data_IF_935223008503
#
_entry.id   IF_935223008503
#
_cell.length_a   1.000
_cell.length_b   1.000
_cell.length_c   1.000
_cell.angle_alpha   90.00
_cell.angle_beta   90.00
_cell.angle_gamma   90.00
#
_symmetry.space_group_name_H-M   'P 1'
#
loop_
_entity.id
_entity.type
_entity.pdbx_description
1 polymer ?
#
# COMPACT_ATOMS: atom_id res chain seq x y z
N UNK A 1 47.84 -44.81 45.80
CA UNK A 1 47.04 -45.77 45.78
C UNK A 1 46.24 -44.26 45.40
N UNK A 2 45.29 -44.31 44.30
CA UNK A 2 44.45 -43.75 43.73
C UNK A 2 44.65 -42.04 43.91
N UNK A 3 45.32 -42.21 42.25
CA UNK A 3 45.22 -40.43 41.63
C UNK A 3 44.47 -40.44 40.29
N UNK A 4 43.72 -41.46 40.53
CA UNK A 4 42.70 -41.54 38.94
C UNK A 4 41.29 -40.99 39.29
N UNK A 5 40.84 -40.07 40.32
CA UNK A 5 39.19 -40.01 39.91
C UNK A 5 39.00 -38.18 39.92
N UNK A 6 40.09 -37.64 39.51
CA UNK A 6 39.41 -36.21 39.74
C UNK A 6 39.27 -35.33 38.07
N UNK A 7 40.05 -35.63 37.38
CA UNK A 7 40.20 -35.39 35.61
C UNK A 7 38.63 -35.63 34.71
N UNK A 8 38.06 -36.87 35.02
CA UNK A 8 36.45 -36.55 34.36
C UNK A 8 35.71 -35.52 35.03
N UNK A 9 35.68 -34.98 36.12
CA UNK A 9 34.54 -33.89 36.46
C UNK A 9 34.57 -32.86 35.83
N UNK A 10 35.53 -32.14 34.89
CA UNK A 10 35.53 -30.59 34.39
C UNK A 10 35.16 -30.74 33.10
N UNK A 11 35.65 -31.68 32.39
CA UNK A 11 35.20 -32.18 31.07
C UNK A 11 33.50 -32.04 30.80
N UNK A 12 33.34 -32.62 31.51
CA UNK A 12 31.69 -32.34 31.32
C UNK A 12 30.85 -31.40 31.79
N UNK A 13 31.50 -30.30 32.17
CA UNK A 13 30.97 -29.26 33.18
C UNK A 13 31.10 -28.12 31.52
N UNK A 14 32.08 -28.18 30.94
CA UNK A 14 32.26 -27.29 29.99
C UNK A 14 31.36 -27.71 28.93
N UNK A 15 31.29 -29.25 28.57
CA UNK A 15 30.13 -29.65 27.27
C UNK A 15 28.84 -29.36 27.64
N UNK A 16 28.47 -28.78 28.90
CA UNK A 16 27.22 -28.61 28.90
C UNK A 16 26.76 -26.99 29.04
N UNK A 17 27.84 -26.13 29.08
CA UNK A 17 27.83 -24.61 28.87
C UNK A 17 28.00 -24.13 27.41
N UNK A 18 28.55 -25.20 26.79
CA UNK A 18 28.57 -25.30 25.34
C UNK A 18 27.16 -25.42 24.47
N UNK A 19 26.43 -26.11 25.10
CA UNK A 19 25.05 -26.76 24.50
C UNK A 19 24.56 -25.42 25.02
N UNK A 20 24.04 -25.07 25.93
CA UNK A 20 23.56 -23.90 26.66
C UNK A 20 23.73 -22.52 25.74
N UNK A 21 25.10 -22.02 25.35
CA UNK A 21 25.31 -21.06 24.72
C UNK A 21 24.72 -21.16 23.34
N UNK A 22 25.18 -22.62 22.70
CA UNK A 22 24.34 -22.99 21.42
C UNK A 22 22.72 -22.76 21.29
N UNK A 23 22.54 -22.40 22.47
CA UNK A 23 20.41 -22.58 22.87
C UNK A 23 20.48 -21.43 22.92
N UNK A 24 21.11 -20.78 23.32
CA UNK A 24 20.67 -19.14 23.50
C UNK A 24 20.88 -18.22 21.69
N UNK A 25 21.71 -18.66 21.35
CA UNK A 25 22.13 -17.84 19.94
C UNK A 25 20.72 -18.06 18.49
N UNK A 26 20.01 -18.71 19.44
CA UNK A 26 18.62 -18.46 18.56
C UNK A 26 17.80 -17.62 18.80
N UNK A 27 18.25 -16.18 18.85
CA UNK A 27 17.70 -15.43 18.36
C UNK A 27 16.47 -15.05 17.58
N UNK A 28 15.75 -15.81 17.66
CA UNK A 28 14.45 -15.61 16.69
C UNK A 28 14.56 -13.80 16.56
N UNK A 29 14.97 -13.41 15.25
CA UNK A 29 14.74 -12.05 15.09
C UNK A 29 13.10 -12.33 14.77
N UNK A 30 12.59 -11.99 15.95
CA UNK A 30 11.40 -11.26 15.71
C UNK A 30 11.39 -10.46 14.80
N UNK A 31 10.50 -10.83 13.06
CA UNK A 31 10.07 -9.95 11.92
C UNK A 31 9.64 -8.55 12.73
N UNK A 32 10.52 -7.60 12.78
CA UNK A 32 9.74 -6.04 13.29
C UNK A 32 8.30 -6.02 12.07
N UNK A 33 7.14 -6.08 12.51
CA UNK A 33 5.78 -5.85 11.98
C UNK A 33 5.54 -5.02 11.01
N UNK A 34 5.12 -5.16 9.92
CA UNK A 34 4.52 -4.64 8.98
C UNK A 34 3.72 -3.25 9.38
N UNK A 35 3.63 -1.95 9.00
CA UNK A 35 3.04 -0.95 8.70
C UNK A 35 2.45 -1.17 7.65
N UNK A 36 1.62 -0.11 7.31
CA UNK A 36 1.12 0.53 6.37
C UNK A 36 1.90 1.26 5.09
N UNK A 37 2.73 2.16 6.28
CA UNK A 37 3.44 3.05 5.29
C UNK A 37 4.86 3.57 5.77
N UNK A 38 5.69 3.37 5.01
CA UNK A 38 7.09 4.07 5.51
C UNK A 38 7.28 5.90 5.46
N UNK A 39 8.06 6.69 6.64
CA UNK A 39 7.90 7.30 6.20
C UNK A 39 9.52 7.54 5.52
N UNK A 40 9.68 8.19 4.44
CA UNK A 40 11.60 8.28 3.86
C UNK A 40 11.97 9.36 3.93
N UNK A 41 11.39 10.86 4.46
CA UNK A 41 11.87 11.82 4.73
C UNK A 41 10.80 12.29 5.22
N UNK A 42 11.68 13.73 6.48
CA UNK A 42 11.11 14.40 7.09
C UNK A 42 11.63 15.72 7.31
N UNK A 43 11.70 16.79 6.06
CA UNK A 43 12.11 18.23 5.88
C UNK A 43 11.92 19.32 6.74
N UNK A 44 12.35 19.04 7.69
CA UNK A 44 12.22 20.99 9.02
C UNK A 44 12.45 21.89 7.88
N UNK A 45 12.18 22.86 8.23
CA UNK A 45 12.03 24.42 7.47
C UNK A 45 11.25 24.65 6.42
N UNK A 46 12.55 25.91 5.94
CA UNK A 46 11.84 26.12 4.50
C UNK A 46 12.70 25.13 3.03
N UNK A 47 13.13 24.10 3.30
CA UNK A 47 13.55 23.08 2.14
C UNK A 47 12.49 22.42 2.36
N UNK A 48 11.65 22.96 0.73
CA UNK A 48 10.61 21.85 0.44
C UNK A 48 10.87 20.86 -0.87
N UNK A 49 10.90 19.69 -0.59
CA UNK A 49 11.21 19.22 -1.98
C UNK A 49 9.64 19.44 -2.47
N UNK A 50 9.82 18.95 -3.78
CA UNK A 50 8.96 19.31 -4.11
C UNK A 50 8.48 17.92 -5.44
N UNK A 51 7.29 17.78 -6.20
CA UNK A 51 6.96 16.65 -6.82
C UNK A 51 7.83 16.49 -7.85
N UNK A 52 8.38 17.80 -8.71
CA UNK A 52 9.32 17.44 -9.91
C UNK A 52 10.65 16.37 -9.77
N UNK A 53 11.30 16.73 -8.07
CA UNK A 53 12.26 16.15 -7.79
C UNK A 53 12.16 14.83 -7.01
N UNK A 54 10.49 14.49 -6.67
CA UNK A 54 10.44 13.34 -6.37
C UNK A 54 10.50 12.36 -7.69
N UNK A 55 9.66 12.96 -8.61
CA UNK A 55 9.39 11.96 -10.38
C UNK A 55 10.75 11.96 -10.75
N UNK A 56 11.53 13.11 -10.94
CA UNK A 56 13.10 12.50 -11.38
C UNK A 56 13.79 11.47 -10.78
N UNK A 57 13.52 11.75 -9.05
CA UNK A 57 14.22 10.34 -8.38
C UNK A 57 13.69 9.25 -8.74
N UNK A 58 12.50 9.30 -8.69
CA UNK A 58 11.83 7.41 -9.38
C UNK A 58 12.11 7.51 -10.64
N UNK A 59 12.46 7.82 -11.66
CA UNK A 59 13.10 7.88 -13.20
C UNK A 59 14.53 7.33 -13.22
N UNK A 60 15.03 8.00 -12.36
CA UNK A 60 16.37 7.88 -12.24
C UNK A 60 16.88 6.29 -11.77
N UNK A 61 15.94 6.10 -11.04
CA UNK A 61 16.05 4.52 -10.21
C UNK A 61 15.09 3.49 -11.14
N UNK A 62 14.58 3.91 -12.10
CA UNK A 62 13.98 2.76 -13.61
C UNK A 62 12.49 3.00 -13.07
N UNK A 63 11.94 3.52 -12.50
CA UNK A 63 10.54 3.60 -11.92
C UNK A 63 10.03 4.35 -13.22
N UNK A 64 8.53 4.15 -13.44
CA UNK A 64 8.03 4.99 -14.26
C UNK A 64 6.64 5.39 -13.99
N UNK A 65 6.34 6.68 -13.47
CA UNK A 65 5.74 8.11 -13.04
C UNK A 65 4.43 7.67 -13.90
N UNK A 66 3.64 7.57 -13.61
CA UNK A 66 2.14 7.15 -14.39
C UNK A 66 1.02 8.21 -14.27
N UNK A 67 1.75 8.97 -12.90
CA UNK A 67 0.31 10.16 -13.17
C UNK A 67 0.67 10.90 -11.80
N UNK A 68 0.12 11.87 -11.15
CA UNK A 68 -0.05 13.28 -9.70
C UNK A 68 -1.47 13.38 -9.38
N UNK A 69 -1.99 13.38 -8.31
CA UNK A 69 -3.01 14.81 -8.52
C UNK A 69 -3.31 14.67 -6.79
N UNK A 70 -3.62 15.78 -6.31
CA UNK A 70 -3.53 17.04 -5.13
C UNK A 70 -5.25 16.07 -4.20
N UNK A 71 -5.12 14.79 -3.54
CA UNK A 71 -6.37 14.57 -2.73
C UNK A 71 -6.97 15.50 -2.25
N UNK A 72 -8.79 15.37 -2.45
CA UNK A 72 -9.21 16.69 -1.38
C UNK A 72 -8.92 17.81 -1.90
N UNK A 73 -8.33 17.96 -3.69
CA UNK A 73 -8.23 19.24 -3.93
C UNK A 73 -7.05 20.27 -2.86
N UNK A 74 -6.86 19.66 -1.82
CA UNK A 74 -5.87 20.07 -0.62
C UNK A 74 -4.79 20.17 -1.12
N UNK A 75 -4.28 21.64 -1.64
CA UNK A 75 -2.71 21.58 -2.39
C UNK A 75 -1.49 21.65 -1.12
N UNK A 76 -1.33 21.00 -0.11
CA UNK A 76 -0.93 20.19 1.16
C UNK A 76 -1.19 19.19 0.98
N UNK A 77 -1.46 18.20 -0.17
CA UNK A 77 -0.96 16.99 -0.09
C UNK A 77 -0.83 17.12 -1.92
N UNK A 78 0.08 16.29 -1.99
CA UNK A 78 0.46 15.49 -3.76
C UNK A 78 0.49 14.15 -3.42
N UNK A 79 -0.05 13.21 -4.44
CA UNK A 79 0.45 11.37 -4.57
C UNK A 79 0.72 11.36 -6.19
N UNK A 80 1.97 10.53 -5.70
CA UNK A 80 2.41 10.24 -7.21
C UNK A 80 2.05 8.83 -7.41
N UNK A 81 1.73 8.62 -8.71
CA UNK A 81 1.28 6.79 -8.55
C UNK A 81 2.04 6.63 -9.73
N UNK A 82 3.30 5.63 -9.57
CA UNK A 82 4.10 5.10 -10.24
C UNK A 82 4.26 3.77 -10.14
N UNK A 83 5.02 3.12 -10.92
CA UNK A 83 5.01 0.89 -11.18
C UNK A 83 6.88 0.82 -11.69
N UNK A 84 7.18 0.02 -11.64
CA UNK A 84 8.50 -0.43 -12.31
C UNK A 84 8.15 -1.78 -13.55
N UNK A 85 9.23 -1.78 -14.36
CA UNK A 85 8.51 -3.19 -15.63
C UNK A 85 8.67 -4.69 -14.78
N UNK A 86 9.56 -4.67 -14.12
CA UNK A 86 10.20 -5.95 -12.92
C UNK A 86 8.48 -6.11 -11.94
N UNK A 87 8.14 -4.89 -11.59
CA UNK A 87 7.07 -5.27 -10.86
C UNK A 87 5.55 -5.58 -11.93
N UNK A 88 5.83 -5.18 -12.76
CA UNK A 88 4.76 -5.52 -13.84
C UNK A 88 4.95 -6.87 -14.12
N UNK A 89 6.04 -7.53 -14.84
CA UNK A 89 6.50 -8.15 -15.14
C UNK A 89 6.11 -9.54 -13.95
N UNK A 90 6.26 -9.17 -12.55
CA UNK A 90 5.87 -10.20 -12.31
C UNK A 90 4.31 -10.42 -11.59
N UNK A 91 3.31 -9.24 -11.06
CA UNK A 91 2.24 -9.17 -11.06
C UNK A 91 1.35 -9.89 -12.12
N UNK A 92 1.72 -9.17 -13.58
CA UNK A 92 1.83 -9.99 -14.88
C UNK A 92 1.17 -11.53 -14.74
N UNK A 93 2.26 -12.35 -14.32
CA UNK A 93 2.07 -14.02 -13.81
C UNK A 93 1.12 -13.80 -12.78
N UNK A 94 0.81 -13.57 -12.00
CA UNK A 94 -0.12 -14.24 -10.84
C UNK A 94 -1.50 -13.89 -11.35
N UNK A 95 -2.35 -13.78 -10.37
CA UNK A 95 -3.74 -14.07 -10.63
C UNK A 95 -4.63 -12.73 -11.25
N UNK A 96 -5.63 -12.15 -11.35
CA UNK A 96 -6.08 -11.31 -12.07
C UNK A 96 -6.01 -10.02 -10.88
N UNK A 97 -6.17 -10.47 -9.75
CA UNK A 97 -6.52 -9.00 -8.61
C UNK A 97 -5.39 -8.76 -8.32
N UNK A 98 -4.38 -9.23 -8.30
CA UNK A 98 -3.07 -8.69 -8.04
C UNK A 98 -2.68 -7.64 -8.97
N UNK A 99 -3.36 -7.19 -9.78
CA UNK A 99 -3.38 -5.83 -10.59
C UNK A 99 -3.20 -4.90 -9.59
N UNK A 100 -4.37 -5.01 -8.61
CA UNK A 100 -4.12 -3.68 -7.44
C UNK A 100 -2.35 -3.18 -6.80
N UNK A 101 -2.14 -4.34 -7.07
CA UNK A 101 -0.66 -4.03 -6.25
C UNK A 101 0.50 -3.60 -7.32
N UNK A 102 0.39 -3.50 -8.82
CA UNK A 102 0.87 -3.33 -9.80
C UNK A 102 1.05 -1.69 -9.95
N UNK A 103 0.79 -1.13 -8.94
CA UNK A 103 0.92 0.47 -9.13
C UNK A 103 1.15 0.97 -7.42
N UNK A 104 2.38 1.88 -7.49
CA UNK A 104 2.47 2.02 -5.75
C UNK A 104 2.40 3.33 -5.76
N UNK A 105 2.63 4.09 -4.12
CA UNK A 105 2.28 5.54 -4.34
C UNK A 105 3.24 5.71 -3.26
N UNK A 106 3.49 7.52 -3.60
CA UNK A 106 4.28 8.13 -2.53
C UNK A 106 3.77 9.66 -2.35
N UNK A 107 3.65 9.45 -1.02
CA UNK A 107 2.64 11.29 -1.17
C UNK A 107 3.82 12.34 -0.56
N UNK A 108 3.76 13.20 -1.01
CA UNK A 108 4.47 14.70 0.04
C UNK A 108 3.08 15.54 0.26
N UNK A 109 3.74 15.44 1.61
CA UNK A 109 2.32 15.96 2.33
C UNK A 109 3.36 17.18 3.32
N UNK A 110 2.53 18.56 3.44
CA UNK A 110 3.06 19.62 4.01
C UNK A 110 2.18 19.37 5.77
N UNK A 111 3.42 19.54 6.35
CA UNK A 111 3.02 19.43 7.41
C UNK A 111 2.89 20.48 8.59
N UNK A 112 2.66 20.87 9.98
CA UNK A 112 2.74 22.66 10.18
C UNK A 112 5.07 22.94 10.41
N UNK A 113 5.49 21.69 10.23
CA UNK A 113 6.92 22.54 10.62
C UNK A 113 7.46 21.78 9.21
N UNK A 114 7.26 21.92 8.07
CA UNK A 114 8.32 21.30 7.21
C UNK A 114 7.51 20.34 5.88
N UNK A 115 7.62 19.45 5.10
CA UNK A 115 7.11 18.32 4.17
C UNK A 115 7.35 16.83 4.56
N UNK A 116 7.01 16.20 4.51
CA UNK A 116 6.84 14.53 4.30
C UNK A 116 6.95 14.06 3.32
N UNK A 117 7.75 13.17 2.98
CA UNK A 117 7.45 12.27 2.28
C UNK A 117 7.59 10.83 2.18
N UNK A 118 5.99 10.09 2.31
CA UNK A 118 5.43 8.79 2.45
C UNK A 118 5.27 7.85 1.77
N UNK A 119 5.72 6.77 1.54
CA UNK A 119 5.58 5.99 1.03
C UNK A 119 4.64 4.49 1.10
N UNK A 120 3.65 4.43 0.46
CA UNK A 120 2.89 2.93 1.01
C UNK A 120 3.44 1.77 1.00
N UNK A 121 3.83 1.39 2.23
CA UNK A 121 4.55 -0.04 2.50
C UNK A 121 4.53 -1.16 1.55
N UNK A 122 5.20 -1.16 0.42
CA UNK A 122 4.76 -2.73 -0.35
C UNK A 122 5.03 -3.66 0.18
N UNK A 123 5.62 -3.87 1.07
CA UNK A 123 5.71 -5.03 1.99
C UNK A 123 4.21 -5.66 2.62
N UNK A 124 3.58 -4.23 3.07
CA UNK A 124 2.60 -4.55 3.88
C UNK A 124 1.40 -4.66 2.68
N UNK A 125 1.18 -3.66 1.58
CA UNK A 125 0.42 -3.76 1.01
C UNK A 125 0.58 -5.65 0.07
N UNK A 126 1.76 -5.93 -0.34
CA UNK A 126 1.68 -6.95 -0.84
C UNK A 126 1.45 -8.02 -0.48
N UNK A 127 1.66 -7.99 0.88
CA UNK A 127 1.14 -9.39 1.66
C UNK A 127 -0.63 -9.04 1.79
N UNK A 128 -0.97 -7.95 2.04
CA UNK A 128 -2.70 -8.17 1.97
C UNK A 128 -3.21 -8.10 0.48
N UNK A 129 -2.35 -8.02 -1.06
CA UNK A 129 -3.33 -7.34 -1.88
C UNK A 129 -2.49 -9.15 -2.89
N UNK A 130 -1.16 -9.47 -2.48
CA UNK A 130 -0.62 -10.95 -3.06
C UNK A 130 -1.41 -11.94 -2.52
N UNK A 131 -1.30 -11.77 -1.28
CA UNK A 131 -1.96 -12.97 0.06
C UNK A 131 -1.05 -14.17 -0.04
N UNK A 132 -0.80 -15.34 -0.42
CA UNK A 132 -0.19 -16.84 -0.60
C UNK A 132 0.70 -16.27 -1.78
N UNK A 133 0.48 -15.42 -2.74
CA UNK A 133 1.29 -15.05 -3.86
C UNK A 133 2.55 -14.19 -3.52
N UNK A 134 2.66 -13.66 -2.49
CA UNK A 134 3.36 -12.37 -2.41
C UNK A 134 4.39 -12.97 -2.37
N UNK A 135 5.15 -14.57 -1.62
CA UNK A 135 6.53 -14.72 -1.72
C UNK A 135 6.70 -15.10 -3.19
N UNK A 136 6.32 -15.12 -4.26
CA UNK A 136 6.64 -14.96 -5.52
C UNK A 136 7.27 -13.58 -5.93
N UNK A 137 6.83 -12.51 -5.12
CA UNK A 137 7.29 -11.33 -5.62
C UNK A 137 8.02 -11.03 -4.64
N UNK A 138 8.05 -11.40 -3.43
CA UNK A 138 9.28 -11.04 -2.54
C UNK A 138 10.27 -10.15 -2.28
N UNK A 139 10.95 -11.05 -3.14
CA UNK A 139 12.58 -10.31 -3.82
C UNK A 139 12.62 -9.07 -4.34
N UNK A 140 11.29 -9.19 -5.45
CA UNK A 140 11.36 -8.14 -6.32
C UNK A 140 10.87 -6.83 -5.63
N UNK A 141 10.15 -7.27 -4.81
CA UNK A 141 9.60 -5.61 -3.98
C UNK A 141 10.50 -5.59 -2.80
N UNK A 142 11.45 -6.09 -2.37
CA UNK A 142 12.99 -5.72 -1.58
C UNK A 142 13.63 -4.80 -1.97
N UNK A 143 13.95 -5.36 -3.39
CA UNK A 143 14.98 -4.97 -4.55
C UNK A 143 14.39 -3.71 -4.58
N UNK A 144 13.32 -2.97 -5.06
CA UNK A 144 12.30 -2.00 -5.60
C UNK A 144 12.58 -1.46 -4.64
N UNK A 145 11.44 -1.50 -2.97
CA UNK A 145 11.98 -0.70 -1.96
C UNK A 145 13.30 -0.43 -1.59
N UNK A 146 14.34 -1.08 -1.94
CA UNK A 146 15.77 -0.63 -1.51
C UNK A 146 16.19 0.50 -2.23
N UNK A 147 16.07 0.49 -3.60
CA UNK A 147 16.27 1.93 -4.75
C UNK A 147 15.51 2.83 -4.24
N UNK A 148 14.31 3.17 -3.76
CA UNK A 148 13.54 3.84 -3.15
C UNK A 148 14.16 4.21 -2.31
N UNK A 149 14.71 3.60 -1.02
CA UNK A 149 15.09 3.94 0.15
C UNK A 149 16.70 4.63 -0.42
N UNK A 150 17.67 4.43 -0.99
CA UNK A 150 18.70 5.14 -1.70
C UNK A 150 18.36 6.58 -2.28
N UNK A 151 17.16 6.57 -3.10
CA UNK A 151 16.71 7.74 -3.33
C UNK A 151 16.15 8.75 -2.79
N UNK A 152 15.81 8.53 -2.05
CA UNK A 152 14.60 9.46 -1.03
C UNK A 152 14.97 8.94 0.37
N UNK A 153 15.63 7.83 0.90
CA UNK A 153 15.81 7.18 2.06
C UNK A 153 17.07 8.51 2.95
N UNK A 154 16.55 9.58 3.73
CA UNK A 154 17.65 10.74 5.04
C UNK A 154 18.29 9.77 5.81
N UNK A 155 18.39 8.42 5.73
CA UNK A 155 19.63 7.85 6.79
C UNK A 155 18.99 7.50 8.15
N UNK A 156 17.92 8.42 8.85
CA UNK A 156 17.56 8.41 10.31
C UNK A 156 15.60 8.34 9.82
N UNK A 157 14.90 8.69 9.05
CA UNK A 157 13.50 8.51 8.60
C UNK A 157 13.00 7.28 8.34
N UNK A 158 13.73 6.12 7.78
CA UNK A 158 12.89 5.05 6.95
C UNK A 158 11.56 4.68 8.41
N UNK A 159 11.20 4.95 9.09
CA UNK A 159 10.16 5.16 10.10
C UNK A 159 8.79 4.12 9.59
N UNK A 160 8.55 2.99 10.00
CA UNK A 160 6.99 2.26 9.54
C UNK A 160 6.50 2.93 10.19
N UNK A 161 4.98 3.46 9.99
CA UNK A 161 3.85 3.96 11.10
C UNK A 161 2.55 4.02 9.66
N UNK A 162 1.50 4.15 10.98
CA UNK A 162 0.20 3.58 10.35
C UNK A 162 -0.62 3.08 11.24
N UNK A 163 -0.11 2.46 11.99
CA UNK A 163 -0.85 1.67 13.09
C UNK A 163 -0.13 1.74 14.21
N UNK A 164 -0.69 1.45 15.76
CA UNK A 164 -0.21 1.31 16.63
C UNK A 164 0.17 0.00 17.02
N UNK A 165 -0.58 -1.11 15.77
CA UNK A 165 -0.54 -2.54 15.81
C UNK A 165 1.04 -2.87 14.37
N UNK A 166 1.63 -3.94 14.81
CA UNK A 166 1.94 -4.49 14.10
C UNK A 166 2.15 -5.69 13.18
N UNK A 167 1.99 -5.72 11.80
CA UNK A 167 0.91 -6.93 11.62
C UNK A 167 1.89 -8.03 11.21
N UNK A 168 2.19 -9.34 11.46
CA UNK A 168 3.23 -10.17 10.87
C UNK A 168 2.34 -10.54 8.77
N UNK A 169 3.02 -10.87 8.50
CA UNK A 169 2.50 -11.45 6.78
C UNK A 169 1.56 -12.17 6.51
N UNK A 170 1.83 -13.39 7.83
CA UNK A 170 0.72 -13.90 7.92
C UNK A 170 -0.89 -13.49 7.80
N UNK A 171 -0.53 -12.84 8.77
CA UNK A 171 -1.99 -11.61 9.75
C UNK A 171 -2.82 -10.44 7.94
N UNK A 172 -1.48 -9.94 7.67
CA UNK A 172 -1.58 -9.22 6.49
C UNK A 172 -2.17 -10.31 5.31
N UNK A 173 -1.98 -11.43 5.29
CA UNK A 173 -2.46 -12.52 3.79
C UNK A 173 -3.89 -12.74 4.09
N UNK A 174 -4.35 -13.10 5.46
CA UNK A 174 -5.56 -13.51 6.04
C UNK A 174 -5.80 -11.89 6.42
N UNK A 175 -5.52 -10.75 5.92
CA UNK A 175 -6.36 -9.67 6.71
C UNK A 175 -7.51 -9.64 6.60
N UNK A 176 -8.05 -9.33 7.83
CA UNK A 176 -9.79 -9.56 8.21
C UNK A 176 -9.79 -8.47 9.53
N UNK A 177 -10.25 -7.27 9.27
CA UNK A 177 -10.37 -5.94 10.48
C UNK A 177 -11.50 -6.39 11.63
N UNK A 178 -12.58 -6.92 11.35
CA UNK A 178 -13.10 -7.89 12.26
C UNK A 178 -14.51 -8.60 11.83
N UNK A 179 -15.40 -9.43 13.26
CA UNK A 179 -16.49 -10.17 11.66
C UNK A 179 -17.05 -9.25 11.14
N UNK A 180 -17.97 -9.55 10.28
CA UNK A 180 -18.76 -9.06 9.02
C UNK A 180 -17.90 -7.92 8.23
N UNK A 181 -16.70 -7.49 8.57
CA UNK A 181 -16.31 -7.15 7.64
C UNK A 181 -15.69 -7.93 6.48
N UNK A 182 -15.48 -6.86 5.14
CA UNK A 182 -15.35 -7.83 3.93
C UNK A 182 -13.18 -8.39 3.90
N UNK A 183 -13.28 -9.27 2.65
CA UNK A 183 -12.25 -9.48 3.00
C UNK A 183 -11.38 -9.07 1.74
N UNK A 184 -10.33 -8.98 1.08
CA UNK A 184 -10.26 -8.60 -0.08
C UNK A 184 -10.31 -9.17 -1.31
N UNK A 185 -11.19 -10.25 -1.69
CA UNK A 185 -12.18 -10.77 -2.01
C UNK A 185 -13.08 -10.58 -2.50
N UNK A 186 -13.35 -9.78 -1.50
CA UNK A 186 -15.29 -9.37 -1.67
C UNK A 186 -15.05 -8.54 -2.17
N UNK A 187 -14.45 -8.13 -3.96
CA UNK A 187 -14.42 -6.79 -4.58
C UNK A 187 -16.06 -6.69 -4.99
N UNK A 188 -16.21 -5.50 -5.18
CA UNK A 188 -17.63 -4.94 -5.67
C UNK A 188 -17.15 -4.97 -7.32
N UNK A 189 -18.16 -5.98 -7.95
CA UNK A 189 -18.89 -6.15 -9.44
C UNK A 189 -19.15 -4.11 -9.55
N UNK A 190 -18.85 -3.67 -10.50
CA UNK A 190 -19.73 -2.28 -10.86
C UNK A 190 -20.18 -2.44 -11.96
N UNK A 191 -19.93 -3.47 -13.10
CA UNK A 191 -20.33 -3.41 -14.33
C UNK A 191 -19.68 -4.39 -14.83
N UNK A 192 -20.58 -5.13 -16.09
CA UNK A 192 -20.12 -5.85 -16.98
C UNK A 192 -20.67 -5.55 -18.29
N UNK A 193 -19.92 -5.72 -19.28
CA UNK A 193 -19.63 -4.99 -20.73
C UNK A 193 -19.84 -6.11 -21.80
N UNK A 194 -20.22 -6.04 -23.37
CA UNK A 194 -20.04 -7.25 -24.29
C UNK A 194 -18.55 -7.68 -24.13
N UNK A 195 -17.57 -6.56 -24.00
CA UNK A 195 -15.75 -6.76 -24.48
C UNK A 195 -15.24 -5.88 -23.68
N UNK A 196 -14.11 -6.36 -23.46
CA UNK A 196 -13.07 -5.87 -23.16
C UNK A 196 -13.20 -4.10 -23.41
N UNK A 197 -12.82 -3.75 -24.94
CA UNK A 197 -12.83 -2.60 -25.26
C UNK A 197 -13.92 -1.32 -25.24
N UNK A 198 -15.02 -2.09 -25.05
CA UNK A 198 -16.08 -1.31 -24.56
C UNK A 198 -15.92 -0.86 -23.27
N UNK A 199 -15.90 -1.63 -22.28
CA UNK A 199 -15.76 -1.46 -21.22
C UNK A 199 -14.42 -0.57 -20.58
N UNK A 200 -13.31 -0.03 -21.46
CA UNK A 200 -12.81 0.92 -21.65
C UNK A 200 -13.11 2.14 -22.10
N UNK A 201 -14.12 2.11 -22.93
CA UNK A 201 -14.49 3.46 -23.68
C UNK A 201 -15.41 3.75 -22.84
N UNK A 202 -16.45 2.80 -21.86
CA UNK A 202 -17.15 3.57 -21.34
C UNK A 202 -16.29 4.67 -20.29
N UNK A 203 -15.79 3.42 -19.47
CA UNK A 203 -14.68 4.49 -18.29
C UNK A 203 -13.81 5.82 -18.35
N UNK A 204 -13.35 5.53 -19.98
CA UNK A 204 -12.51 6.65 -20.55
C UNK A 204 -13.51 7.89 -21.37
N UNK A 205 -15.16 7.75 -21.53
CA UNK A 205 -16.11 8.49 -21.53
C UNK A 205 -16.65 8.92 -20.55
N UNK A 206 -17.04 8.45 -19.54
CA UNK A 206 -17.29 8.88 -18.27
C UNK A 206 -16.41 9.85 -17.66
N UNK A 207 -15.23 9.12 -17.66
CA UNK A 207 -14.19 10.02 -16.67
C UNK A 207 -13.75 11.46 -17.51
N UNK A 208 -14.25 11.40 -18.74
CA UNK A 208 -14.03 13.07 -19.87
C UNK A 208 -15.25 13.92 -19.41
N UNK A 209 -16.17 13.23 -18.40
CA UNK A 209 -17.75 13.81 -18.56
C UNK A 209 -18.06 14.02 -16.99
N UNK A 210 -17.33 13.22 -15.76
CA UNK A 210 -17.20 13.34 -14.47
C UNK A 210 -16.85 14.87 -14.50
N UNK A 211 -17.80 15.36 -13.27
CA UNK A 211 -17.53 16.17 -12.37
C UNK A 211 -16.67 15.76 -11.63
N UNK A 212 -17.35 14.53 -10.72
CA UNK A 212 -16.64 14.49 -9.36
C UNK A 212 -15.92 13.15 -9.84
N UNK A 213 -15.47 12.05 -10.82
CA UNK A 213 -14.45 11.50 -10.81
C UNK A 213 -13.21 12.09 -11.32
N UNK A 214 -11.52 11.79 -11.09
CA UNK A 214 -10.36 12.19 -11.95
C UNK A 214 -9.71 11.05 -12.51
N UNK A 215 -9.55 10.71 -13.62
CA UNK A 215 -8.45 10.07 -14.31
C UNK A 215 -7.12 10.37 -13.54
N UNK A 216 -6.08 10.05 -12.58
CA UNK A 216 -4.89 10.09 -12.16
C UNK A 216 -3.89 8.91 -12.74
N UNK A 217 -4.38 7.99 -12.98
CA UNK A 217 -3.46 6.68 -13.93
C UNK A 217 -4.27 5.60 -14.42
N UNK A 218 -3.79 5.27 -15.64
CA UNK A 218 -4.23 4.01 -16.18
C UNK A 218 -2.91 3.11 -16.42
N UNK A 219 -2.86 1.61 -15.92
CA UNK A 219 -1.69 1.48 -16.37
C UNK A 219 -2.30 -0.37 -17.00
N UNK A 220 -2.14 -0.75 -17.92
CA UNK A 220 -2.09 -2.07 -18.21
C UNK A 220 -1.13 -2.97 -17.58
N UNK A 221 -1.63 -4.35 -16.73
CA UNK A 221 -0.86 -5.06 -16.27
C UNK A 221 -0.88 -5.92 -16.74
N UNK A 222 -1.89 -7.25 -17.44
CA UNK A 222 -1.81 -8.24 -18.00
C UNK A 222 -2.35 -8.34 -19.08
N UNK A 223 -1.77 -8.77 -20.46
CA UNK A 223 -1.59 -9.59 -22.03
C UNK A 223 -3.21 -8.53 -22.58
N UNK A 224 -2.94 -7.05 -21.66
CA UNK A 224 -3.75 -5.78 -22.41
C UNK A 224 -5.48 -6.53 -21.86
N UNK A 225 -5.86 -7.23 -21.50
CA UNK A 225 -7.14 -7.88 -20.56
C UNK A 225 -7.42 -7.26 -19.41
N UNK A 226 -6.42 -7.16 -18.55
CA UNK A 226 -6.26 -6.20 -17.04
C UNK A 226 -5.74 -5.17 -16.78
N UNK A 227 -6.85 -4.39 -16.91
CA UNK A 227 -6.21 -2.33 -16.73
C UNK A 227 -6.64 -2.17 -15.54
N UNK A 228 -5.85 -1.34 -14.61
CA UNK A 228 -5.92 -0.95 -13.50
C UNK A 228 -5.74 0.54 -13.66
N UNK A 229 -7.30 1.51 -13.22
CA UNK A 229 -7.32 2.96 -13.14
C UNK A 229 -7.07 3.31 -11.34
N UNK A 230 -6.76 4.39 -11.54
CA UNK A 230 -6.48 5.64 -10.39
C UNK A 230 -7.23 6.20 -9.91
N UNK A 231 -8.48 6.75 -9.66
CA UNK A 231 -9.93 7.95 -9.75
C UNK A 231 -9.21 8.60 -8.33
N UNK A 232 -9.33 9.84 -8.35
CA UNK A 232 -9.31 10.77 -7.66
C UNK A 232 -10.69 11.26 -7.58
N UNK A 233 -11.39 11.35 -6.26
CA UNK A 233 -13.07 11.97 -6.08
C UNK A 233 -13.21 12.82 -5.45
N UNK A 234 -13.92 13.46 -6.01
CA UNK A 234 -14.55 14.73 -5.46
C UNK A 234 -15.61 14.81 -4.88
N UNK A 235 -16.76 16.38 -5.25
CA UNK A 235 -17.54 16.42 -4.56
C UNK A 235 -17.75 16.66 -3.27
N UNK A 236 -19.00 16.65 -2.90
CA UNK A 236 -19.86 16.25 -1.21
C UNK A 236 -19.48 15.65 -0.51
N UNK A 237 -19.25 14.16 -1.56
CA UNK A 237 -19.12 12.49 -0.89
C UNK A 237 -17.62 12.28 -0.93
N UNK A 238 -17.07 13.25 -1.76
CA UNK A 238 -15.73 12.52 -2.62
C UNK A 238 -14.37 12.80 -1.14
N UNK A 239 -13.15 12.81 -1.89
CA UNK A 239 -11.97 12.55 -0.84
C UNK A 239 -11.84 14.07 0.33
N UNK A 240 -12.42 14.61 0.42
CA UNK A 240 -13.08 15.91 0.89
C UNK A 240 -13.90 16.07 2.01
N UNK A 241 -14.26 14.88 2.20
CA UNK A 241 -15.72 14.90 2.98
C UNK A 241 -15.13 14.18 4.12
N UNK A 242 -14.19 12.73 3.53
CA UNK A 242 -13.83 11.83 4.61
C UNK A 242 -12.56 12.20 4.86
N UNK A 243 -11.44 12.57 4.27
CA UNK A 243 -10.12 12.79 4.86
C UNK A 243 -9.86 13.23 6.15
N UNK A 244 -10.89 14.41 6.16
CA UNK A 244 -10.37 15.47 7.47
C UNK A 244 -10.83 15.01 8.74
N UNK A 245 -11.71 13.60 8.11
CA UNK A 245 -12.19 12.83 9.46
C UNK A 245 -11.31 11.55 10.06
N UNK A 246 -10.73 10.68 8.92
CA UNK A 246 -9.91 9.75 9.00
C UNK A 246 -8.45 10.06 9.34
N UNK A 247 -7.58 10.74 8.80
CA UNK A 247 -6.41 10.83 8.39
C UNK A 247 -6.07 12.50 9.16
N UNK A 248 -6.46 12.05 10.88
CA UNK A 248 -6.28 12.85 11.59
C UNK A 248 -4.72 12.42 12.69
N UNK A 249 -4.31 11.67 12.17
CA UNK A 249 -2.49 11.41 12.93
C UNK A 249 -2.00 12.24 12.86
N UNK A 250 -0.73 12.36 13.29
CA UNK A 250 0.56 13.43 13.21
C UNK A 250 1.44 12.93 11.56
N UNK A 251 1.68 11.93 11.31
CA UNK A 251 1.93 11.73 10.09
C UNK A 251 0.64 10.94 9.42
N UNK A 252 0.58 11.48 7.90
CA UNK A 252 -0.95 11.38 7.05
C UNK A 252 -0.81 10.21 6.37
N UNK A 253 -1.80 9.52 6.10
CA UNK A 253 -2.11 8.40 5.43
C UNK A 253 -2.23 8.60 3.66
N UNK A 254 -2.25 9.69 3.47
CA UNK A 254 -2.14 10.33 1.91
C UNK A 254 -1.77 9.23 1.09
N UNK A 255 -0.66 8.51 1.35
CA UNK A 255 -0.49 8.13 0.22
C UNK A 255 -1.11 6.41 -0.24
N UNK A 256 -2.45 6.28 0.88
CA UNK A 256 -3.62 5.07 0.69
C UNK A 256 -4.19 5.76 -1.04
N UNK A 257 -4.11 6.70 -1.41
CA UNK A 257 -5.09 7.29 -2.14
C UNK A 257 -4.21 7.28 -3.73
N UNK A 258 -4.84 7.15 -4.72
CA UNK A 258 -6.09 7.42 -5.50
C UNK A 258 -7.02 5.74 -5.00
N UNK A 259 -8.59 5.99 -5.17
CA UNK A 259 -9.29 4.83 -4.88
C UNK A 259 -8.71 3.72 -6.55
N UNK A 260 -8.85 2.69 -6.74
CA UNK A 260 -8.94 2.07 -7.92
C UNK A 260 -10.22 1.41 -8.63
N UNK A 261 -10.17 1.69 -10.02
CA UNK A 261 -11.05 0.39 -10.78
C UNK A 261 -10.10 -0.64 -11.27
N UNK A 262 -10.66 -1.91 -11.36
CA UNK A 262 -9.63 -2.73 -12.24
C UNK A 262 -10.61 -3.57 -13.09
N UNK A 263 -10.58 -2.96 -14.39
CA UNK A 263 -10.93 -4.00 -15.51
C UNK A 263 -10.32 -5.44 -15.86
N UNK A 264 -11.03 -6.59 -15.41
CA UNK A 264 -10.35 -7.92 -15.93
C UNK A 264 -11.71 -8.26 -17.25
N UNK A 265 -11.28 -8.57 -18.12
CA UNK A 265 -11.47 -9.01 -19.24
C UNK A 265 -12.72 -7.69 -19.52
N UNK A 266 -14.15 -8.33 -19.60
CA UNK A 266 -14.88 -7.42 -19.91
C UNK A 266 -15.79 -6.63 -18.44
N UNK A 267 -15.36 -7.55 -17.48
CA UNK A 267 -16.11 -7.00 -16.25
C UNK A 267 -14.83 -5.58 -15.60
N UNK A 268 -15.61 -4.97 -14.52
CA UNK A 268 -14.65 -3.43 -13.92
C UNK A 268 -15.40 -4.16 -12.37
N UNK A 269 -13.91 -3.98 -11.48
CA UNK A 269 -14.25 -4.41 -10.02
C UNK A 269 -13.47 -3.30 -9.38
N UNK A 270 -14.06 -2.64 -8.07
CA UNK A 270 -13.21 -1.91 -7.18
C UNK A 270 -13.37 -2.60 -5.92
N UNK A 271 -12.05 -2.43 -5.21
CA UNK A 271 -11.85 -3.22 -3.86
C UNK A 271 -13.16 -2.60 -3.09
N UNK A 272 -13.51 -3.55 -2.13
CA UNK A 272 -14.82 -2.56 -0.89
C UNK A 272 -14.25 -1.96 0.06
N UNK A 273 -15.35 -0.74 -0.11
CA UNK A 273 -14.57 0.50 0.33
C UNK A 273 -14.45 0.60 1.80
N UNK A 274 -15.11 -0.58 2.27
CA UNK A 274 -14.31 -0.66 3.93
C UNK A 274 -13.50 -1.71 3.94
N UNK A 275 -12.97 -3.08 3.48
CA UNK A 275 -12.14 -3.24 3.61
C UNK A 275 -10.65 -1.98 2.84
N UNK A 276 -10.94 -1.24 1.72
CA UNK A 276 -9.68 -0.62 1.63
C UNK A 276 -9.53 0.61 2.62
N UNK A 277 -10.58 1.31 3.40
CA UNK A 277 -10.48 1.85 4.62
C UNK A 277 -9.87 1.09 5.69
N UNK A 278 -10.21 0.17 5.86
CA UNK A 278 -9.87 -0.44 6.93
C UNK A 278 -8.11 -1.09 6.98
N UNK A 279 -7.98 -1.49 6.18
CA UNK A 279 -6.31 -1.68 5.46
C UNK A 279 -5.42 -0.43 5.41
N UNK A 280 -5.80 0.78 5.20
CA UNK A 280 -5.39 2.21 5.14
C UNK A 280 -4.81 2.69 6.55
N UNK A 281 -6.31 2.60 7.23
CA UNK A 281 -6.36 3.16 8.57
C UNK A 281 -6.52 1.91 9.96
N UNK A 282 -5.78 1.09 9.82
CA UNK A 282 -5.90 -0.30 11.07
C UNK A 282 -6.13 0.39 12.56
N UNK A 283 -6.09 1.62 12.78
CA UNK A 283 -6.48 1.97 14.01
C UNK A 283 -7.44 3.04 13.93
N UNK A 284 -8.15 2.87 12.94
CA UNK A 284 -9.77 3.32 13.02
C UNK A 284 -10.92 3.46 14.19
N UNK A 285 -11.02 3.75 15.18
CA UNK A 285 -11.94 3.30 15.77
C UNK A 285 -13.32 3.60 15.10
N UNK A 286 -14.25 2.25 15.95
CA UNK A 286 -15.66 2.19 15.79
C UNK A 286 -16.40 3.68 15.88
N UNK A 287 -15.88 4.63 16.61
CA UNK A 287 -16.41 6.09 16.97
C UNK A 287 -16.27 6.57 15.57
N UNK A 288 -15.13 6.70 15.27
CA UNK A 288 -14.67 7.56 13.60
C UNK A 288 -15.41 7.12 13.08
N UNK A 289 -15.53 5.37 12.75
CA UNK A 289 -16.02 4.98 11.12
C UNK A 289 -17.25 5.48 11.28
N UNK A 290 -18.08 5.80 12.89
CA UNK A 290 -19.77 5.67 12.86
C UNK A 290 -19.63 7.33 12.24
N UNK A 291 -18.63 8.14 11.88
CA UNK A 291 -18.99 9.16 11.48
C UNK A 291 -19.06 9.60 9.55
N UNK A 292 -18.48 8.38 9.27
CA UNK A 292 -17.96 8.34 7.78
C UNK A 292 -18.65 6.63 7.19
N UNK A 293 -20.13 6.01 7.79
CA UNK A 293 -20.81 5.11 8.12
C UNK A 293 -21.17 5.20 6.61
N UNK A 294 -21.62 6.01 5.80
CA UNK A 294 -22.01 6.25 4.85
C UNK A 294 -20.78 6.33 3.58
N UNK A 295 -19.79 6.52 3.60
CA UNK A 295 -18.32 6.81 3.00
C UNK A 295 -18.26 5.40 1.87
N UNK A 296 -18.41 4.22 2.56
CA UNK A 296 -17.71 3.32 1.36
C UNK A 296 -18.92 3.04 0.30
N UNK A 297 -20.31 3.39 0.88
CA UNK A 297 -21.46 3.34 -0.64
C UNK A 297 -21.43 4.21 -1.08
N UNK A 298 -20.60 5.52 -0.47
CA UNK A 298 -20.56 7.11 -1.73
C UNK A 298 -20.05 6.82 -2.01
N UNK A 299 -18.18 6.15 -1.86
CA UNK A 299 -17.34 6.13 -3.06
C UNK A 299 -17.76 5.04 -4.13
N UNK A 300 -18.54 3.71 -3.51
CA UNK A 300 -19.08 2.67 -4.44
C UNK A 300 -19.79 3.64 -5.45
N UNK A 301 -20.66 4.44 -5.21
CA UNK A 301 -21.80 4.90 -6.13
C UNK A 301 -21.25 6.08 -6.93
N UNK A 302 -20.26 7.19 -6.36
CA UNK A 302 -19.03 7.77 -7.42
C UNK A 302 -18.66 6.92 -8.24
N UNK A 303 -17.38 5.70 -7.99
CA UNK A 303 -17.18 4.69 -8.82
C UNK A 303 -18.09 3.89 -9.87
N UNK A 304 -19.00 3.90 -9.23
CA UNK A 304 -20.45 3.28 -10.53
C UNK A 304 -20.84 4.08 -11.21
N UNK A 305 -20.69 5.32 -11.23
CA UNK A 305 -20.78 6.37 -12.42
C UNK A 305 -19.94 6.32 -13.61
N UNK A 306 -18.90 5.64 -13.44
CA UNK A 306 -17.70 5.46 -14.46
C UNK A 306 -17.77 3.94 -15.08
N UNK A 307 -18.62 3.10 -14.76
CA UNK A 307 -19.35 2.10 -15.53
C UNK A 307 -20.82 2.26 -16.30
N UNK A 308 -21.47 3.34 -15.96
CA UNK A 308 -22.90 3.66 -16.24
C UNK A 308 -22.97 3.28 -17.43
N UNK A 309 -24.02 3.05 -18.32
CA UNK A 309 -24.62 3.28 -20.13
C UNK A 309 -24.87 4.54 -20.45
#
# INVERSE_FOLDING_TARGET
MNLNNQINGEKIKSWWIIIVALFLACWVHAAEGLQPYLLLDETQGNSRVNLTELKEGLEEEGFVVLGSYKPAEDSRRKVLSFTHPKLLKIVSGLRETAGYFSVWRMALTEAEIGTEISLQNPEYWGNAYLQDEYPVAESTVKELISRILVAFGSGSSNKAFGSSQEFSEEDLREYHYMFSMPYFEDQVELGEFESHNQALETIETNLRNSENCIKVFRQTVKSQKTVLYGIGLKGTTGEGHFLPIIDIAEHKHTAFLPYELLVNGKKVYMLHGRFRIAVSFPDLTMMTFGKIMSTPGDIEALMATLTAN
#
